data_IF_841885633906
#
_entry.id   IF_841885633906
#
_cell.length_a   1.000
_cell.length_b   1.000
_cell.length_c   1.000
_cell.angle_alpha   90.00
_cell.angle_beta   90.00
_cell.angle_gamma   90.00
#
_symmetry.space_group_name_H-M   'P 1'
#
loop_
_entity.id
_entity.type
_entity.pdbx_description
1 polymer ?
#
# COMPACT_ATOMS: atom_id res chain seq x y z
N UNK A 1 18.18 7.61 3.54
CA UNK A 1 17.64 6.81 3.24
C UNK A 1 16.22 6.33 3.56
N UNK A 2 15.05 6.33 3.06
CA UNK A 2 13.73 5.81 3.35
C UNK A 2 13.60 4.57 3.93
N UNK A 3 12.54 4.20 4.54
CA UNK A 3 12.94 2.78 5.04
C UNK A 3 11.42 2.27 5.17
N UNK A 4 10.36 1.79 4.54
CA UNK A 4 9.45 0.89 4.03
C UNK A 4 9.06 0.12 5.13
N UNK A 5 8.39 -0.21 6.43
CA UNK A 5 8.37 -1.24 6.95
C UNK A 5 7.70 -2.58 6.42
N UNK A 6 8.05 -3.67 5.99
CA UNK A 6 6.89 -4.50 4.60
C UNK A 6 5.93 -5.23 5.85
N UNK A 7 6.04 -5.67 7.10
CA UNK A 7 5.43 -7.14 7.70
C UNK A 7 4.17 -6.90 7.72
N UNK A 8 3.64 -5.75 8.10
CA UNK A 8 1.54 -5.65 7.94
C UNK A 8 1.40 -6.19 6.26
N UNK A 9 1.99 -7.38 5.60
CA UNK A 9 1.35 -8.08 4.60
C UNK A 9 0.90 -9.40 4.70
N UNK A 10 -0.73 -9.08 4.32
CA UNK A 10 -1.75 -10.89 4.42
C UNK A 10 -1.61 -11.55 3.91
N UNK A 11 0.52 -11.61 3.12
CA UNK A 11 0.80 -13.17 2.68
C UNK A 11 1.35 -13.54 4.01
N UNK A 12 1.92 -13.10 5.13
CA UNK A 12 2.22 -13.64 6.20
C UNK A 12 0.99 -13.71 7.00
N UNK A 13 0.58 -15.76 7.94
CA UNK A 13 0.32 -16.11 8.25
C UNK A 13 -0.76 -14.82 9.30
N UNK A 14 0.24 -14.38 10.48
CA UNK A 14 -0.76 -13.84 11.77
C UNK A 14 -1.38 -12.37 11.69
N UNK A 15 -0.75 -11.82 9.65
CA UNK A 15 -1.41 -10.93 9.30
C UNK A 15 -2.80 -11.24 9.15
N UNK A 16 -2.56 -12.18 7.69
CA UNK A 16 -3.70 -12.93 7.20
C UNK A 16 -5.06 -13.69 8.19
N UNK A 17 -4.66 -14.15 9.36
CA UNK A 17 -5.42 -14.15 10.37
C UNK A 17 -6.13 -13.29 11.26
N UNK A 18 -5.13 -12.20 11.14
CA UNK A 18 -5.54 -11.02 11.88
C UNK A 18 -6.73 -10.32 11.16
N UNK A 19 -6.52 -10.44 9.80
CA UNK A 19 -7.40 -9.62 8.85
C UNK A 19 -8.72 -10.50 8.48
N UNK A 20 -8.64 -12.20 8.48
CA UNK A 20 -10.12 -12.67 8.90
C UNK A 20 -10.51 -12.40 9.85
N UNK A 21 -9.84 -12.21 10.69
CA UNK A 21 -10.72 -12.74 12.03
C UNK A 21 -10.83 -11.30 12.55
N UNK A 22 -10.84 -10.01 11.70
CA UNK A 22 -10.96 -8.70 12.20
C UNK A 22 -10.02 -8.36 13.65
N UNK A 23 -9.40 -9.08 14.21
CA UNK A 23 -8.31 -8.99 14.85
C UNK A 23 -7.55 -7.74 14.78
N UNK A 24 -7.27 -6.70 15.21
CA UNK A 24 -6.36 -5.61 15.15
C UNK A 24 -4.87 -5.83 15.90
N UNK A 25 -4.90 -6.80 17.04
CA UNK A 25 -3.78 -6.81 17.64
C UNK A 25 -2.36 -7.21 17.03
N UNK A 26 -2.67 -7.97 16.09
CA UNK A 26 -1.19 -8.57 15.19
C UNK A 26 -0.82 -7.59 14.63
N UNK A 27 -1.59 -6.68 13.67
CA UNK A 27 -1.70 -5.11 12.64
C UNK A 27 -0.89 -4.27 13.58
N UNK A 28 -1.45 -4.03 15.06
CA UNK A 28 -1.08 -3.06 15.87
C UNK A 28 0.17 -3.45 16.24
N UNK A 29 0.65 -4.30 16.69
CA UNK A 29 1.90 -4.86 17.38
C UNK A 29 2.78 -4.72 16.03
N UNK A 30 2.63 -5.07 15.15
CA UNK A 30 3.49 -5.16 14.11
C UNK A 30 4.02 -3.02 13.56
N UNK A 31 3.24 -2.62 13.75
CA UNK A 31 3.00 -1.40 13.16
C UNK A 31 3.90 -0.67 14.35
N UNK A 32 3.86 -0.81 15.74
CA UNK A 32 4.73 -0.27 16.86
C UNK A 32 6.03 -1.14 16.64
N UNK A 33 6.21 -2.59 16.47
CA UNK A 33 7.19 -2.61 16.14
C UNK A 33 8.47 -2.25 15.39
N UNK A 34 7.76 -1.72 13.95
CA UNK A 34 8.47 -1.82 12.65
C UNK A 34 9.01 0.07 13.09
N UNK A 35 7.78 0.73 13.70
CA UNK A 35 8.06 2.10 14.18
C UNK A 35 9.19 2.41 15.26
N UNK A 36 9.64 0.90 16.38
CA UNK A 36 10.66 0.82 16.87
C UNK A 36 12.00 0.56 16.41
N UNK A 37 11.70 -0.49 15.20
CA UNK A 37 12.44 -0.33 14.28
C UNK A 37 13.34 0.59 13.36
N UNK A 38 12.78 1.38 13.88
CA UNK A 38 13.27 2.81 12.90
C UNK A 38 12.69 3.15 11.06
N UNK A 39 11.21 2.43 11.00
CA UNK A 39 10.87 2.12 9.33
C UNK A 39 10.23 4.29 9.68
N UNK A 40 10.69 4.55 8.62
CA UNK A 40 9.60 6.04 8.19
C UNK A 40 7.94 5.99 7.48
N UNK A 41 8.03 4.54 7.15
CA UNK A 41 6.47 4.77 6.43
C UNK A 41 6.21 2.80 6.83
N UNK A 42 5.11 2.72 6.80
CA UNK A 42 4.20 1.22 6.90
C UNK A 42 3.93 0.71 5.65
N UNK A 43 4.09 -0.21 5.17
CA UNK A 43 3.39 -0.95 4.20
C UNK A 43 2.43 -1.86 4.41
N UNK A 44 0.97 -1.56 3.57
CA UNK A 44 0.02 -1.60 4.21
C UNK A 44 -0.60 -2.64 2.57
N UNK A 45 -0.37 -4.24 3.12
CA UNK A 45 -1.08 -4.73 1.87
C UNK A 45 -1.87 -6.21 2.64
N UNK A 46 -3.29 -6.13 2.00
CA UNK A 46 -4.28 -7.32 2.29
C UNK A 46 -3.96 -8.89 1.81
N UNK A 47 -2.99 -8.70 1.24
CA UNK A 47 -2.70 -10.00 0.71
C UNK A 47 -3.68 -10.90 0.22
N UNK A 48 -3.51 -12.57 -0.34
CA UNK A 48 -4.57 -12.88 -0.47
C UNK A 48 -5.60 -13.28 0.25
N UNK A 49 -5.50 -12.83 1.62
CA UNK A 49 -6.40 -13.20 2.78
C UNK A 49 -7.43 -12.89 2.86
N UNK A 50 -8.27 -11.78 1.76
CA UNK A 50 -9.16 -11.05 1.88
C UNK A 50 -9.21 -10.93 0.41
N UNK A 51 -10.76 -10.99 0.03
CA UNK A 51 -11.47 -11.19 -1.33
C UNK A 51 -11.45 -10.33 -1.97
N UNK A 52 -11.25 -10.23 -3.25
CA UNK A 52 -11.28 -8.52 -4.00
C UNK A 52 -12.72 -7.73 -3.73
N UNK A 53 -14.00 -8.52 -3.35
CA UNK A 53 -14.88 -7.91 -3.26
C UNK A 53 -14.83 -6.73 -1.71
N UNK A 54 -14.43 -7.25 -0.94
CA UNK A 54 -14.15 -7.15 0.48
C UNK A 54 -12.71 -6.07 0.70
N UNK A 55 -11.99 -6.22 -0.22
CA UNK A 55 -10.54 -5.18 -0.18
C UNK A 55 -10.74 -3.82 0.39
N UNK A 56 -12.08 -3.16 -0.23
CA UNK A 56 -12.36 -1.52 0.20
C UNK A 56 -12.66 -1.63 1.76
N UNK A 57 -13.67 -2.32 2.38
CA UNK A 57 -13.66 -2.26 3.96
C UNK A 57 -12.57 -2.80 4.34
N UNK A 58 -11.85 -3.66 4.07
CA UNK A 58 -10.52 -4.18 4.46
C UNK A 58 -9.25 -3.06 4.68
N UNK A 59 -8.99 -2.01 3.59
CA UNK A 59 -8.37 -1.32 3.27
C UNK A 59 -8.72 0.11 4.49
N UNK A 60 -10.06 0.13 4.79
CA UNK A 60 -10.11 1.47 5.80
C UNK A 60 -10.40 1.09 7.20
N UNK A 61 -10.43 -0.32 7.30
CA UNK A 61 -9.98 -1.03 8.37
C UNK A 61 -8.83 -1.26 9.07
N UNK A 62 -8.04 -1.76 8.05
CA UNK A 62 -6.29 -1.82 8.56
C UNK A 62 -5.83 -0.05 8.95
N UNK A 63 -5.77 0.97 7.84
CA UNK A 63 -5.52 2.02 7.51
C UNK A 63 -6.11 2.47 10.02
N UNK A 64 -7.16 2.83 9.42
CA UNK A 64 -7.54 2.96 11.22
C UNK A 64 -6.97 2.17 12.13
N UNK A 65 -6.77 1.01 12.35
CA UNK A 65 -6.42 -0.03 13.14
C UNK A 65 -4.88 1.09 13.18
N UNK A 66 -3.75 0.50 12.21
CA UNK A 66 -2.60 1.08 12.09
C UNK A 66 -2.54 2.68 13.00
N UNK A 67 -3.06 3.24 12.57
CA UNK A 67 -3.12 4.93 12.95
C UNK A 67 -4.11 5.02 14.44
N UNK A 68 -4.22 3.96 15.21
CA UNK A 68 -4.69 4.23 16.75
C UNK A 68 -3.47 4.27 17.27
N UNK A 69 -2.30 3.46 16.92
CA UNK A 69 -1.00 2.78 17.47
C UNK A 69 0.18 3.63 17.26
N UNK A 70 0.40 4.10 15.83
CA UNK A 70 1.20 4.33 15.09
C UNK A 70 1.10 5.61 14.32
N UNK A 71 1.68 6.79 14.45
CA UNK A 71 1.94 8.22 13.70
C UNK A 71 2.76 8.05 12.62
N UNK A 72 3.47 6.78 11.94
CA UNK A 72 3.77 6.99 10.77
C UNK A 72 3.37 7.51 9.87
N UNK A 73 3.49 7.61 8.48
CA UNK A 73 2.90 7.72 6.92
C UNK A 73 2.68 6.46 6.76
N UNK A 74 2.04 5.58 5.90
CA UNK A 74 1.57 4.70 5.31
C UNK A 74 1.69 4.35 3.86
N UNK A 75 1.93 3.45 3.49
CA UNK A 75 1.93 3.02 1.94
C UNK A 75 1.18 1.63 1.55
N UNK A 76 0.32 2.35 1.07
CA UNK A 76 -1.62 1.74 0.60
C UNK A 76 -0.99 0.98 -0.18
N UNK A 77 -0.79 -0.96 -0.32
CA UNK A 77 -0.13 -1.93 -1.52
C UNK A 77 -1.39 -2.47 -1.96
N UNK A 78 -1.47 -2.32 -3.37
CA UNK A 78 -2.84 -2.90 -3.98
C UNK A 78 -2.69 -3.13 -4.76
N UNK A 79 -3.12 -3.75 -5.82
CA UNK A 79 -3.26 -3.64 -7.26
C UNK A 79 -5.11 -2.82 -7.30
N UNK A 80 -6.03 -3.23 -6.33
CA UNK A 80 -7.22 -2.75 -5.98
C UNK A 80 -7.38 -1.16 -6.30
N UNK A 81 -7.53 -0.47 -6.92
CA UNK A 81 -7.42 1.01 -6.77
C UNK A 81 -8.67 1.47 -5.87
N UNK A 82 -9.41 0.83 -5.93
CA UNK A 82 -10.85 1.22 -5.59
C UNK A 82 -10.61 1.35 -3.51
N UNK A 83 -9.94 0.17 -3.28
CA UNK A 83 -9.44 -0.18 -1.66
C UNK A 83 -8.37 0.99 -1.08
N UNK A 84 -7.41 1.03 -2.57
CA UNK A 84 -6.36 2.19 -1.83
C UNK A 84 -7.00 3.70 -1.83
N UNK A 85 -8.17 3.98 -2.91
CA UNK A 85 -9.10 5.31 -2.97
C UNK A 85 -9.32 5.14 -1.36
N UNK A 86 -10.47 3.97 -0.87
CA UNK A 86 -10.88 3.58 0.24
C UNK A 86 -9.92 3.90 1.92
N UNK A 87 -8.66 3.76 1.79
CA UNK A 87 -7.58 3.63 2.19
C UNK A 87 -6.75 5.65 2.54
N UNK A 88 -6.73 5.70 1.48
CA UNK A 88 -6.03 7.42 1.12
C UNK A 88 -7.40 8.17 2.22
N UNK A 89 -9.07 8.12 1.91
CA UNK A 89 -9.51 9.08 2.57
C UNK A 89 -9.91 8.81 3.85
N UNK A 90 -9.31 7.87 4.43
CA UNK A 90 -9.16 7.59 5.93
C UNK A 90 -7.59 7.99 6.77
N UNK A 91 -6.62 8.51 5.69
CA UNK A 91 -5.12 8.68 6.08
C UNK A 91 -5.22 10.07 6.53
N UNK A 92 -4.79 10.19 7.90
CA UNK A 92 -4.61 11.18 8.64
C UNK A 92 -3.49 11.99 8.20
N UNK A 93 -2.51 11.55 7.52
CA UNK A 93 -1.31 11.89 7.03
C UNK A 93 -1.31 11.69 5.49
N UNK A 94 -0.46 12.21 4.41
CA UNK A 94 -0.38 12.59 3.41
C UNK A 94 0.54 10.83 3.25
N UNK A 95 -0.14 9.84 2.26
CA UNK A 95 0.45 8.56 2.00
C UNK A 95 1.03 8.48 0.59
N UNK A 96 1.26 7.15 0.58
CA UNK A 96 1.85 6.52 -1.32
C UNK A 96 1.47 5.80 -1.24
N UNK A 97 0.94 5.67 -2.77
CA UNK A 97 0.51 4.65 -3.51
C UNK A 97 1.24 3.57 -3.64
N UNK A 98 1.13 2.65 -3.96
CA UNK A 98 1.81 1.18 -4.21
C UNK A 98 0.71 -0.13 -5.02
N UNK A 99 0.79 0.35 -6.13
CA UNK A 99 1.86 1.04 -6.91
C UNK A 99 1.17 1.76 -8.80
N UNK A 100 1.88 2.32 -9.28
CA UNK A 100 1.31 2.38 -10.45
C UNK A 100 2.04 1.74 -11.83
N UNK A 101 2.41 0.70 -12.53
CA UNK A 101 2.91 0.50 -14.05
C UNK A 101 3.08 1.54 -14.81
N UNK A 102 3.44 1.67 -15.51
CA UNK A 102 3.67 2.25 -17.01
C UNK A 102 2.56 1.84 -18.11
N UNK A 103 0.99 2.05 -17.49
CA UNK A 103 0.07 2.00 -18.41
C UNK A 103 -1.02 3.12 -18.30
N UNK A 104 -1.03 3.48 -19.19
CA UNK A 104 -1.61 4.81 -20.04
C UNK A 104 -2.99 4.29 -19.12
N UNK A 105 -3.90 4.16 -18.74
CA UNK A 105 -5.41 3.33 -18.61
C UNK A 105 -5.49 3.29 -16.57
N UNK A 106 -3.78 3.28 -16.13
CA UNK A 106 -3.52 3.04 -15.13
C UNK A 106 -3.11 4.56 -14.25
N UNK A 107 -2.16 4.98 -15.43
CA UNK A 107 -1.96 6.77 -14.49
C UNK A 107 -2.73 7.77 -14.91
N UNK A 108 -4.01 7.17 -15.81
CA UNK A 108 -4.86 8.06 -15.87
C UNK A 108 -5.80 8.54 -14.37
N UNK A 109 -6.09 6.92 -13.80
CA UNK A 109 -6.60 6.74 -12.96
C UNK A 109 -6.08 7.00 -11.42
N UNK A 110 -4.87 6.69 -11.50
CA UNK A 110 -3.93 7.05 -10.30
C UNK A 110 -3.38 8.31 -10.09
N UNK A 111 -2.80 8.62 -10.70
CA UNK A 111 -2.11 10.71 -11.16
C UNK A 111 -3.13 11.14 -10.51
N UNK A 112 -3.99 11.47 -11.00
CA UNK A 112 -5.38 12.62 -10.57
C UNK A 112 -5.84 12.15 -9.37
N UNK A 113 -5.61 11.13 -8.66
CA UNK A 113 -5.78 9.75 -7.08
C UNK A 113 -5.35 10.50 -6.33
N UNK A 114 -3.35 10.85 -6.34
CA UNK A 114 -2.41 10.81 -5.69
C UNK A 114 -2.18 12.61 -5.59
N UNK A 115 -2.62 13.31 -6.43
CA UNK A 115 -3.05 14.59 -6.58
C UNK A 115 -3.90 14.81 -5.47
N UNK A 116 -5.59 14.24 -5.78
CA UNK A 116 -6.85 14.63 -4.58
C UNK A 116 -6.59 13.97 -3.93
N UNK A 117 -5.27 13.41 -3.26
CA UNK A 117 -4.97 13.10 -2.31
C UNK A 117 -3.90 13.44 -1.33
N UNK A 118 -3.13 14.28 -2.20
CA UNK A 118 -1.72 14.42 -2.08
C UNK A 118 -0.55 13.68 -1.62
N UNK A 119 -0.62 12.66 -1.98
CA UNK A 119 -0.27 11.33 -1.90
C UNK A 119 1.03 11.16 -3.01
N UNK A 120 2.11 10.09 -2.34
CA UNK A 120 3.21 9.96 -3.27
C UNK A 120 2.82 8.69 -4.18
N UNK A 121 3.52 8.34 -5.18
CA UNK A 121 3.25 7.11 -6.14
C UNK A 121 4.46 6.51 -6.09
N UNK A 122 4.46 4.91 -6.15
CA UNK A 122 5.33 4.25 -6.83
C UNK A 122 5.14 4.34 -7.96
N UNK A 123 6.25 4.47 -9.31
CA UNK A 123 6.23 3.72 -10.61
C UNK A 123 6.78 3.09 -10.79
N UNK A 124 6.15 1.67 -11.25
CA UNK A 124 6.76 0.41 -11.65
C UNK A 124 7.03 0.94 -13.40
N UNK A 125 8.09 0.27 -13.53
CA UNK A 125 9.12 0.38 -14.95
C UNK A 125 8.61 -0.82 -15.60
N UNK A 126 7.61 -1.50 -15.91
CA UNK A 126 6.64 -1.80 -17.01
C UNK A 126 5.56 -1.86 -16.88
N UNK A 127 5.41 -2.58 -17.98
CA UNK A 127 3.57 -2.14 -18.77
C UNK A 127 2.99 -3.82 -18.70
N UNK A 128 2.06 -3.79 -20.00
CA UNK A 128 1.61 -4.85 -19.73
C UNK A 128 2.17 -6.49 -20.42
N UNK A 129 2.77 -6.43 -21.16
CA UNK A 129 3.74 -6.53 -21.21
C UNK A 129 5.25 -7.76 -20.36
N UNK A 130 4.71 -7.19 -19.03
CA UNK A 130 5.69 -7.36 -18.38
C UNK A 130 6.81 -7.00 -17.88
N UNK A 131 7.85 -7.20 -17.22
CA UNK A 131 8.76 -6.95 -16.69
C UNK A 131 10.14 -7.13 -17.53
N UNK A 132 10.62 -5.36 -18.14
CA UNK A 132 11.67 -5.77 -19.18
C UNK A 132 13.09 -6.06 -18.99
N UNK A 133 13.86 -6.78 -19.35
CA UNK A 133 14.70 -7.75 -19.46
C UNK A 133 16.02 -6.93 -18.71
N UNK A 134 16.21 -5.65 -19.62
CA UNK A 134 17.42 -4.73 -19.91
C UNK A 134 17.17 -3.76 -19.30
N UNK A 135 18.23 -2.37 -18.67
CA UNK A 135 18.26 -1.14 -18.23
C UNK A 135 17.20 -0.48 -18.84
N UNK A 136 17.99 -0.21 -20.61
CA UNK A 136 17.59 0.59 -21.66
C UNK A 136 15.73 1.01 -21.62
N UNK A 137 15.12 -0.40 -21.68
CA UNK A 137 13.61 -0.37 -21.41
C UNK A 137 12.99 0.08 -20.24
N UNK A 138 13.44 -0.19 -19.20
CA UNK A 138 12.96 0.37 -17.66
C UNK A 138 13.17 1.54 -17.44
N UNK A 139 14.25 2.79 -18.20
CA UNK A 139 14.59 4.09 -18.17
C UNK A 139 13.75 4.42 -19.18
N UNK A 140 13.51 3.72 -20.17
CA UNK A 140 12.53 4.10 -21.25
C UNK A 140 11.26 4.40 -20.86
N UNK A 141 10.87 3.99 -20.08
CA UNK A 141 9.46 3.96 -18.73
C UNK A 141 9.07 4.73 -17.85
N UNK A 142 10.44 5.69 -17.20
CA UNK A 142 10.68 6.13 -16.66
C UNK A 142 10.60 7.58 -16.70
N UNK A 143 10.59 7.72 -17.77
CA UNK A 143 11.01 9.19 -18.59
C UNK A 143 9.71 9.60 -19.10
#
# INVERSE_FOLDING_TARGET
MLIFGERINGMFTDIGDALRNKDPKPIQHWAVKQQEGGAHYLDVNSGPAIPTHERVEAYEWMVNVIQEVSELPLVLDSTNYDAIEAGLKVCKRPAIINSCPAEQVKIERVFPMAIKYNAGIIGLTMDKKGIPKDAENRVAFAM
#
